data_IF_165545126590
#
_entry.id   IF_165545126590
#
_cell.length_a   1.000
_cell.length_b   1.000
_cell.length_c   1.000
_cell.angle_alpha   90.00
_cell.angle_beta   90.00
_cell.angle_gamma   90.00
#
_symmetry.space_group_name_H-M   'P 1'
#
loop_
_entity.id
_entity.type
_entity.pdbx_description
1 polymer ?
#
# COMPACT_ATOMS: atom_id res chain seq x y z
N UNK A 1 23.40 -19.04 -48.23
CA UNK A 1 22.88 -19.68 -48.78
C UNK A 1 21.58 -19.69 -47.81
N UNK A 2 20.17 -19.45 -48.30
CA UNK A 2 19.00 -19.80 -47.83
C UNK A 2 19.12 -21.63 -47.81
N UNK A 3 18.94 -21.70 -46.65
CA UNK A 3 18.82 -23.64 -46.78
C UNK A 3 17.13 -23.50 -46.93
N UNK A 4 16.90 -24.31 -48.42
CA UNK A 4 15.40 -24.69 -48.48
C UNK A 4 14.89 -26.03 -48.30
N UNK A 5 13.91 -26.36 -47.40
CA UNK A 5 13.62 -27.46 -47.68
C UNK A 5 12.84 -27.90 -49.05
N UNK A 6 13.59 -29.40 -49.45
CA UNK A 6 12.73 -30.08 -50.62
C UNK A 6 11.57 -30.75 -50.35
N UNK A 7 10.96 -30.98 -51.04
CA UNK A 7 9.91 -31.70 -51.18
C UNK A 7 9.66 -33.19 -50.63
N UNK A 8 10.54 -33.95 -50.69
CA UNK A 8 11.12 -35.68 -49.99
C UNK A 8 11.07 -35.24 -48.38
N UNK A 9 11.87 -34.05 -47.98
CA UNK A 9 11.72 -33.61 -46.12
C UNK A 9 10.43 -33.51 -45.88
N UNK A 10 10.12 -32.49 -46.90
CA UNK A 10 8.70 -32.30 -46.28
C UNK A 10 7.63 -33.45 -46.37
N UNK A 11 7.53 -33.60 -47.43
CA UNK A 11 6.68 -35.17 -47.26
C UNK A 11 7.04 -36.26 -45.98
N UNK A 12 8.62 -36.71 -45.89
CA UNK A 12 8.65 -37.55 -45.03
C UNK A 12 8.51 -36.64 -43.79
N UNK A 13 8.68 -35.82 -43.25
CA UNK A 13 7.77 -34.86 -42.07
C UNK A 13 6.67 -35.03 -41.56
N UNK A 14 5.47 -35.14 -43.30
CA UNK A 14 4.18 -34.94 -42.69
C UNK A 14 3.88 -36.66 -42.86
N UNK A 15 4.45 -37.67 -43.81
CA UNK A 15 4.48 -39.10 -43.20
C UNK A 15 4.74 -39.65 -41.54
N UNK A 16 5.75 -38.99 -41.42
CA UNK A 16 5.89 -39.19 -39.95
C UNK A 16 5.15 -38.49 -38.68
N UNK A 17 4.58 -37.36 -38.97
CA UNK A 17 3.37 -36.81 -38.22
C UNK A 17 2.48 -37.92 -37.95
N UNK A 18 1.49 -37.58 -39.65
CA UNK A 18 0.87 -38.70 -39.51
C UNK A 18 0.78 -40.32 -38.75
N UNK A 19 1.64 -40.87 -38.81
CA UNK A 19 2.06 -42.10 -38.21
C UNK A 19 2.36 -41.88 -36.62
N UNK A 20 2.88 -40.88 -35.93
CA UNK A 20 3.28 -40.37 -34.95
C UNK A 20 1.69 -40.14 -34.13
N UNK A 21 1.02 -39.71 -34.81
CA UNK A 21 -0.70 -39.30 -34.74
C UNK A 21 -1.91 -40.40 -34.80
N UNK A 22 -1.77 -41.42 -35.16
CA UNK A 22 -2.30 -42.43 -35.47
C UNK A 22 -3.04 -42.52 -36.23
N UNK A 23 -2.99 -41.61 -37.71
CA UNK A 23 -3.77 -41.72 -39.09
C UNK A 23 -3.05 -42.48 -39.65
N UNK A 24 -2.86 -43.79 -39.75
CA UNK A 24 -2.23 -44.93 -40.20
C UNK A 24 -2.52 -45.38 -41.85
N UNK A 25 -4.11 -45.12 -41.89
CA UNK A 25 -3.95 -45.12 -43.28
C UNK A 25 -3.95 -43.95 -44.33
N UNK A 26 -3.79 -42.83 -43.35
CA UNK A 26 -3.70 -41.55 -44.13
C UNK A 26 -2.11 -41.75 -44.59
N UNK A 27 -1.24 -41.73 -43.66
CA UNK A 27 0.16 -42.51 -43.55
C UNK A 27 0.43 -43.57 -44.37
N UNK A 28 -0.14 -44.60 -44.53
CA UNK A 28 0.34 -45.49 -45.87
C UNK A 28 -0.17 -45.31 -47.23
N UNK A 29 -0.94 -44.26 -47.50
CA UNK A 29 -1.43 -44.08 -48.86
C UNK A 29 -0.42 -42.70 -49.06
N UNK A 30 -0.16 -41.93 -48.27
CA UNK A 30 1.12 -40.96 -48.47
C UNK A 30 2.61 -41.62 -48.85
N UNK A 31 2.68 -42.76 -47.96
CA UNK A 31 4.08 -43.42 -47.71
C UNK A 31 4.52 -43.89 -49.28
N UNK A 32 3.10 -44.61 -49.92
CA UNK A 32 2.77 -44.89 -51.22
C UNK A 32 3.36 -43.67 -52.52
N UNK A 33 2.37 -43.34 -52.25
CA UNK A 33 2.55 -42.23 -53.16
C UNK A 33 3.40 -41.07 -53.45
N UNK A 34 4.22 -40.63 -52.10
CA UNK A 34 5.19 -40.25 -52.10
C UNK A 34 6.66 -40.75 -52.35
N UNK A 35 6.20 -42.39 -51.90
CA UNK A 35 7.88 -42.93 -52.66
C UNK A 35 8.62 -43.00 -50.89
N UNK A 36 8.12 -43.06 -49.80
CA UNK A 36 8.21 -42.81 -48.44
C UNK A 36 9.69 -44.07 -48.19
N UNK A 37 9.10 -45.18 -48.88
CA UNK A 37 10.06 -46.50 -48.81
C UNK A 37 11.46 -46.38 -49.63
N UNK A 38 11.63 -45.46 -50.51
CA UNK A 38 12.68 -45.15 -51.87
C UNK A 38 13.66 -43.73 -51.18
N UNK A 39 12.72 -43.22 -50.35
CA UNK A 39 13.93 -41.94 -49.58
C UNK A 39 15.04 -42.47 -49.15
N UNK A 40 16.09 -41.81 -49.29
CA UNK A 40 17.59 -41.66 -49.07
C UNK A 40 17.58 -41.02 -47.21
N UNK A 41 16.22 -40.89 -46.44
CA UNK A 41 16.32 -39.84 -45.01
C UNK A 41 16.12 -41.09 -44.16
N UNK A 42 17.10 -41.25 -43.26
CA UNK A 42 17.26 -42.06 -42.44
C UNK A 42 16.40 -41.77 -40.92
N UNK A 43 15.32 -42.58 -40.62
CA UNK A 43 14.13 -42.29 -39.64
C UNK A 43 14.91 -41.99 -38.35
N UNK A 44 15.80 -43.23 -37.86
CA UNK A 44 16.07 -42.77 -36.42
C UNK A 44 16.74 -41.38 -36.34
N UNK A 45 17.62 -40.50 -37.55
CA UNK A 45 17.44 -39.08 -37.10
C UNK A 45 16.55 -38.35 -36.99
N UNK A 46 15.69 -38.34 -37.58
CA UNK A 46 14.25 -37.38 -37.27
C UNK A 46 13.55 -37.76 -36.10
N UNK A 47 13.64 -36.71 -35.14
CA UNK A 47 13.14 -37.02 -33.53
C UNK A 47 11.30 -37.11 -33.61
N UNK A 48 11.05 -37.89 -32.78
CA UNK A 48 9.32 -37.58 -32.60
C UNK A 48 8.96 -36.23 -32.85
N UNK A 49 7.73 -35.91 -33.05
CA UNK A 49 7.23 -34.63 -33.45
C UNK A 49 7.96 -33.41 -34.03
N UNK A 50 8.85 -34.10 -34.76
CA UNK A 50 9.87 -33.24 -35.81
C UNK A 50 9.28 -31.84 -36.23
N UNK A 51 7.89 -32.38 -36.96
CA UNK A 51 7.11 -31.03 -37.84
C UNK A 51 6.58 -30.50 -37.48
N UNK A 52 5.77 -31.12 -35.94
CA UNK A 52 5.16 -29.74 -34.92
C UNK A 52 5.84 -29.07 -34.47
N UNK A 53 7.44 -29.36 -33.92
CA UNK A 53 8.79 -28.45 -33.73
C UNK A 53 8.91 -27.25 -34.54
N UNK A 54 9.44 -27.57 -35.83
CA UNK A 54 9.21 -26.92 -37.07
C UNK A 54 8.20 -26.14 -37.20
N UNK A 55 7.09 -26.19 -37.18
CA UNK A 55 6.18 -25.33 -37.44
C UNK A 55 5.80 -24.46 -36.34
N UNK A 56 6.08 -25.09 -35.04
CA UNK A 56 6.33 -24.11 -33.70
C UNK A 56 7.14 -22.98 -33.50
N UNK A 57 8.50 -23.59 -34.33
CA UNK A 57 9.53 -22.33 -34.83
C UNK A 57 9.10 -21.23 -35.64
N UNK A 58 8.71 -21.68 -36.97
CA UNK A 58 8.06 -20.80 -37.82
C UNK A 58 7.14 -19.89 -37.49
N UNK A 59 6.31 -20.27 -36.58
CA UNK A 59 5.42 -19.35 -35.96
C UNK A 59 6.39 -18.63 -34.59
N UNK A 60 6.77 -18.86 -33.89
CA UNK A 60 7.61 -17.77 -33.32
C UNK A 60 8.98 -16.99 -34.07
N UNK A 61 9.48 -17.54 -35.49
CA UNK A 61 10.12 -16.68 -35.99
C UNK A 61 8.96 -15.63 -36.76
N UNK A 62 8.10 -15.97 -37.08
CA UNK A 62 7.06 -15.17 -37.30
C UNK A 62 6.32 -14.23 -36.52
N UNK A 63 6.35 -14.63 -35.18
CA UNK A 63 6.31 -13.34 -34.03
C UNK A 63 7.35 -12.42 -33.75
N UNK A 64 8.47 -13.03 -34.32
CA UNK A 64 9.82 -12.31 -34.08
C UNK A 64 9.61 -11.12 -35.41
N UNK A 65 9.64 -11.76 -36.25
CA UNK A 65 9.38 -10.42 -37.48
C UNK A 65 8.44 -9.04 -37.22
N UNK A 66 7.07 -9.47 -36.52
CA UNK A 66 6.49 -8.94 -36.55
C UNK A 66 6.54 -7.84 -35.40
N UNK A 67 7.49 -8.18 -34.28
CA UNK A 67 7.71 -7.12 -33.56
C UNK A 67 8.82 -6.44 -33.28
N UNK A 68 9.98 -7.18 -34.53
CA UNK A 68 10.71 -6.03 -35.09
C UNK A 68 10.15 -5.14 -36.20
N UNK A 69 9.66 -4.17 -35.65
CA UNK A 69 9.41 -3.20 -36.27
C UNK A 69 10.81 -2.07 -36.63
N UNK A 70 10.83 -2.11 -37.90
CA UNK A 70 11.87 -1.49 -37.79
C UNK A 70 12.41 0.34 -37.78
N UNK A 71 11.22 0.55 -37.29
CA UNK A 71 11.29 2.16 -36.05
C UNK A 71 11.95 2.44 -35.54
N UNK A 72 12.58 1.39 -34.69
CA UNK A 72 12.75 1.13 -33.21
C UNK A 72 13.79 0.32 -33.07
N UNK A 73 14.77 0.79 -32.95
CA UNK A 73 16.14 0.14 -32.44
C UNK A 73 16.49 0.87 -31.53
N UNK A 74 15.64 1.51 -30.28
CA UNK A 74 15.90 2.51 -29.63
C UNK A 74 15.09 2.59 -28.30
N UNK A 75 13.89 1.81 -28.63
CA UNK A 75 13.22 1.88 -27.04
C UNK A 75 13.24 0.42 -26.75
N UNK A 76 13.19 -0.28 -25.43
CA UNK A 76 13.37 -1.27 -24.74
C UNK A 76 11.62 -1.97 -24.57
N UNK A 77 10.82 -2.04 -26.23
CA UNK A 77 9.49 -2.54 -26.03
C UNK A 77 9.38 -3.96 -25.95
N UNK A 78 8.81 -3.93 -24.73
CA UNK A 78 8.44 -5.24 -24.59
C UNK A 78 7.73 -6.58 -25.33
N UNK A 79 8.59 -7.39 -25.66
CA UNK A 79 7.98 -8.44 -26.84
C UNK A 79 6.51 -8.73 -26.46
N UNK A 80 5.50 -8.60 -27.61
CA UNK A 80 4.01 -9.47 -27.74
C UNK A 80 3.77 -10.38 -28.22
N UNK A 81 3.34 -11.70 -27.20
CA UNK A 81 2.86 -12.48 -27.98
C UNK A 81 1.63 -12.48 -28.91
N UNK A 82 1.30 -12.76 -30.08
CA UNK A 82 0.00 -13.20 -31.06
C UNK A 82 -0.58 -14.52 -30.91
N UNK A 83 -1.75 -14.48 -31.66
CA UNK A 83 -2.74 -15.43 -31.47
C UNK A 83 -1.81 -16.61 -32.73
N UNK A 84 -1.69 -17.42 -32.50
CA UNK A 84 -1.00 -18.59 -33.50
C UNK A 84 -1.76 -18.82 -34.70
N UNK A 85 -3.37 -18.64 -34.85
CA UNK A 85 -4.27 -18.60 -35.65
C UNK A 85 -3.82 -17.04 -36.55
N UNK A 86 -3.71 -15.84 -35.86
CA UNK A 86 -3.35 -14.41 -36.73
C UNK A 86 -2.22 -14.68 -37.56
N UNK A 87 -1.19 -15.40 -36.98
CA UNK A 87 -0.13 -15.96 -37.39
C UNK A 87 0.23 -16.47 -39.10
N UNK A 88 -0.74 -17.53 -39.09
CA UNK A 88 -0.94 -18.09 -40.16
C UNK A 88 -2.24 -17.84 -41.26
N UNK A 89 -2.98 -16.56 -40.92
CA UNK A 89 -3.80 -15.84 -41.45
C UNK A 89 -3.62 -14.43 -42.03
N UNK A 90 -2.66 -13.73 -41.08
CA UNK A 90 -2.56 -12.67 -41.20
C UNK A 90 -1.09 -11.94 -42.11
N UNK A 91 -0.76 -11.44 -42.46
CA UNK A 91 0.20 -10.38 -43.04
C UNK A 91 1.13 -9.96 -41.87
N UNK A 92 2.47 -9.62 -42.45
CA UNK A 92 3.29 -8.87 -41.49
C UNK A 92 3.06 -7.71 -40.34
N UNK A 93 2.00 -6.85 -42.04
CA UNK A 93 1.91 -5.32 -41.44
C UNK A 93 0.46 -5.62 -40.44
N UNK A 94 -0.42 -6.52 -40.66
CA UNK A 94 -1.52 -6.39 -39.70
C UNK A 94 -1.62 -7.16 -38.65
N UNK A 95 -0.01 -8.03 -38.52
CA UNK A 95 0.40 -8.45 -37.34
C UNK A 95 0.97 -7.38 -36.79
N UNK A 96 1.82 -6.70 -37.14
CA UNK A 96 2.08 -5.43 -36.70
C UNK A 96 1.39 -4.65 -36.35
N UNK A 97 0.43 -4.41 -36.68
CA UNK A 97 -0.81 -3.33 -36.36
C UNK A 97 -1.32 -3.72 -35.38
N UNK A 98 -1.68 -5.18 -35.02
CA UNK A 98 -2.10 -6.07 -33.80
C UNK A 98 -1.42 -5.03 -32.53
N UNK A 99 0.07 -5.71 -33.12
CA UNK A 99 1.08 -5.52 -31.91
C UNK A 99 1.08 -4.09 -31.50
N UNK A 100 0.83 -2.87 -32.22
CA UNK A 100 0.39 -1.74 -31.87
C UNK A 100 -0.53 -1.34 -30.86
N UNK A 101 -1.50 -2.21 -31.50
CA UNK A 101 -3.11 -1.93 -30.85
C UNK A 101 -2.72 -2.18 -29.14
N UNK A 102 -2.27 -3.82 -29.74
CA UNK A 102 -1.77 -3.85 -27.83
C UNK A 102 -0.91 -3.26 -27.06
N UNK A 103 0.14 -2.80 -27.83
CA UNK A 103 1.32 -1.96 -26.99
C UNK A 103 0.33 -0.55 -26.62
N UNK A 104 -0.36 0.00 -27.47
CA UNK A 104 -1.21 1.15 -26.91
C UNK A 104 -2.22 1.45 -25.32
N UNK A 105 -3.44 -0.21 -25.96
CA UNK A 105 -3.86 -0.67 -24.74
C UNK A 105 -3.50 -1.02 -23.46
N UNK A 106 -1.64 -1.74 -23.25
CA UNK A 106 -1.49 -1.85 -22.17
C UNK A 106 -0.70 -0.65 -21.76
N UNK A 107 -0.43 0.64 -22.16
CA UNK A 107 0.54 1.84 -22.14
C UNK A 107 -0.94 2.67 -21.58
N UNK A 108 -2.43 2.61 -21.92
CA UNK A 108 -3.17 3.53 -21.63
C UNK A 108 -4.08 2.83 -20.41
N UNK A 109 -3.52 1.33 -19.98
CA UNK A 109 -4.20 0.37 -18.65
C UNK A 109 -2.58 0.95 -17.16
N UNK A 110 -1.53 0.79 -18.00
CA UNK A 110 -0.33 1.47 -16.56
C UNK A 110 -0.51 2.86 -16.81
N UNK A 111 -1.11 3.74 -17.51
CA UNK A 111 -1.38 5.30 -16.74
C UNK A 111 -2.65 5.35 -15.90
N UNK A 112 -3.50 4.68 -16.45
CA UNK A 112 -4.83 5.03 -15.48
C UNK A 112 -4.51 4.09 -14.18
N UNK A 113 -3.70 3.17 -13.97
CA UNK A 113 -3.11 2.60 -12.78
C UNK A 113 -2.36 3.93 -11.53
N UNK A 114 -1.41 4.43 -12.76
CA UNK A 114 -0.79 5.97 -11.96
C UNK A 114 -1.50 6.77 -11.66
N UNK A 115 -2.53 7.22 -12.28
CA UNK A 115 -3.50 8.06 -11.83
C UNK A 115 -4.07 7.99 -10.59
N UNK A 116 -4.18 6.56 -10.38
CA UNK A 116 -5.19 6.04 -9.31
C UNK A 116 -4.42 6.03 -8.24
N UNK A 117 -2.94 5.53 -7.77
CA UNK A 117 -1.59 5.84 -7.11
C UNK A 117 -2.25 6.83 -6.45
N UNK A 118 -1.61 8.13 -7.47
CA UNK A 118 -1.50 9.97 -7.64
C UNK A 118 -2.73 9.60 -6.57
N UNK A 119 -3.38 10.06 -7.31
CA UNK A 119 -5.07 10.13 -6.46
C UNK A 119 -4.69 9.66 -5.09
N UNK A 120 -4.89 8.63 -4.83
CA UNK A 120 -4.66 7.77 -2.80
C UNK A 120 -3.65 8.53 -2.72
N UNK A 121 -2.53 8.92 -2.84
CA UNK A 121 -1.06 9.56 -2.37
C UNK A 121 -1.65 11.09 -1.67
N UNK A 122 -2.17 11.51 -2.76
CA UNK A 122 -2.84 13.04 -2.53
C UNK A 122 -3.27 13.04 -1.79
N UNK A 123 -4.57 12.14 -1.90
CA UNK A 123 -5.56 12.60 -0.43
C UNK A 123 -4.72 11.97 0.80
N UNK A 124 -4.01 11.03 1.05
CA UNK A 124 -3.32 10.49 2.01
C UNK A 124 -2.54 12.32 2.56
N UNK A 125 -2.18 12.47 1.59
CA UNK A 125 -1.29 13.77 2.22
C UNK A 125 -2.23 15.04 2.57
N UNK A 126 -3.22 15.04 2.11
CA UNK A 126 -3.73 16.05 2.04
C UNK A 126 -4.93 16.04 3.59
N UNK A 127 -4.92 14.66 4.34
CA UNK A 127 -5.75 14.42 5.18
C UNK A 127 -4.86 14.60 6.18
N UNK A 128 -3.47 14.02 6.09
CA UNK A 128 -2.35 14.20 7.26
C UNK A 128 -2.10 15.68 7.44
N UNK A 129 -2.38 16.82 6.41
CA UNK A 129 -1.91 18.19 6.74
C UNK A 129 -2.79 18.80 7.59
N UNK A 130 -4.27 18.49 7.23
CA UNK A 130 -6.01 18.60 8.09
C UNK A 130 -5.72 18.06 9.40
N UNK A 131 -5.07 17.07 9.45
CA UNK A 131 -5.10 16.40 10.80
C UNK A 131 -3.97 17.01 11.77
N UNK A 132 -2.93 17.16 11.26
CA UNK A 132 -1.68 18.12 11.87
C UNK A 132 -2.14 19.55 12.11
N UNK A 133 -2.94 20.08 11.27
CA UNK A 133 -3.68 21.58 11.49
C UNK A 133 -4.55 21.59 12.36
N UNK A 134 -5.47 20.61 13.16
CA UNK A 134 -6.41 20.45 13.79
C UNK A 134 -5.76 20.06 15.14
N UNK A 135 -4.72 19.61 15.67
CA UNK A 135 -3.90 18.83 16.57
C UNK A 135 -3.49 20.25 16.74
N UNK A 136 -3.10 21.02 16.13
CA UNK A 136 -2.34 22.45 16.71
C UNK A 136 -3.32 23.47 17.34
N UNK A 137 -4.17 23.73 16.39
CA UNK A 137 -5.23 24.19 16.73
C UNK A 137 -5.58 23.52 17.96
N UNK A 138 -5.98 22.70 18.81
CA UNK A 138 -5.94 21.97 19.89
C UNK A 138 -5.47 22.54 20.83
N UNK A 139 -3.65 22.42 20.41
CA UNK A 139 -2.93 22.78 21.26
C UNK A 139 -3.05 24.00 22.01
N UNK A 140 -3.05 24.73 20.82
CA UNK A 140 -3.27 26.24 21.20
C UNK A 140 -4.39 27.04 21.86
N UNK A 141 -5.20 26.34 21.67
CA UNK A 141 -6.92 26.55 22.79
C UNK A 141 -6.24 25.72 24.41
N UNK A 142 -5.52 24.99 24.09
CA UNK A 142 -5.91 24.13 25.70
C UNK A 142 -4.74 25.22 26.26
N UNK A 143 -3.39 25.38 25.68
CA UNK A 143 -2.48 26.94 26.53
C UNK A 143 -3.42 27.94 26.60
N UNK A 144 -4.10 28.57 25.82
CA UNK A 144 -4.87 29.90 25.85
C UNK A 144 -5.43 29.50 27.00
N UNK A 145 -6.00 28.61 27.01
CA UNK A 145 -6.75 28.04 28.35
C UNK A 145 -6.21 28.05 30.07
N UNK A 146 -4.82 27.19 29.77
CA UNK A 146 -4.22 27.34 30.99
C UNK A 146 -3.94 28.52 31.44
N UNK A 147 -3.53 29.77 30.52
CA UNK A 147 -3.28 31.18 30.23
C UNK A 147 -4.04 31.66 31.62
N UNK A 148 -5.22 31.64 31.18
CA UNK A 148 -6.83 32.45 31.37
C UNK A 148 -6.77 31.62 32.51
N UNK A 149 -6.79 30.45 33.47
CA UNK A 149 -6.61 30.44 34.70
C UNK A 149 -5.70 30.25 35.51
N UNK A 150 -4.42 30.22 34.92
CA UNK A 150 -2.91 31.05 35.95
C UNK A 150 -3.05 32.53 36.33
N UNK A 151 -4.15 33.32 35.43
CA UNK A 151 -4.02 34.75 35.47
C UNK A 151 -5.38 35.06 36.44
N UNK A 152 -6.76 33.86 36.60
CA UNK A 152 -7.54 33.78 37.41
C UNK A 152 -7.16 33.55 39.15
N UNK A 153 -5.99 32.20 38.55
CA UNK A 153 -5.35 32.06 40.22
C UNK A 153 -4.63 33.23 40.90
N UNK A 154 -3.84 34.25 39.55
CA UNK A 154 -3.07 35.33 40.53
C UNK A 154 -4.20 36.67 40.65
N UNK A 155 -5.19 36.24 40.22
CA UNK A 155 -6.21 37.54 40.66
C UNK A 155 -6.04 37.14 42.25
N UNK A 156 -7.05 35.83 42.00
CA UNK A 156 -7.56 35.14 43.69
C UNK A 156 -6.26 35.29 44.71
N UNK A 157 -5.14 35.52 44.64
CA UNK A 157 -4.03 35.50 45.28
C UNK A 157 -3.96 37.11 45.79
N UNK A 158 -4.21 37.93 44.99
CA UNK A 158 -3.97 39.16 45.60
C UNK A 158 -5.06 39.99 46.22
N UNK A 159 -6.35 38.98 45.86
CA UNK A 159 -7.11 39.76 46.42
C UNK A 159 -7.07 38.92 47.83
N UNK A 160 -7.20 37.69 47.92
CA UNK A 160 -6.41 37.26 49.18
C UNK A 160 -5.62 38.12 50.46
N UNK A 161 -4.40 38.19 49.55
CA UNK A 161 -3.72 39.47 50.11
C UNK A 161 -4.21 40.46 50.80
N UNK A 162 -4.80 41.21 50.03
CA UNK A 162 -5.72 42.58 50.59
C UNK A 162 -6.55 42.12 51.32
N UNK A 163 -7.10 41.16 51.40
CA UNK A 163 -7.99 41.16 52.63
C UNK A 163 -7.06 40.90 53.86
N UNK A 164 -6.26 40.17 53.94
CA UNK A 164 -5.47 40.13 55.05
C UNK A 164 -4.38 41.32 55.69
N UNK A 165 -4.18 41.74 55.02
CA UNK A 165 -3.56 43.31 54.71
C UNK A 165 -4.69 44.67 55.72
N UNK A 166 -6.05 44.46 55.09
CA UNK A 166 -7.14 45.14 55.63
C UNK A 166 -7.30 44.21 57.21
N UNK A 167 -7.21 43.12 57.43
CA UNK A 167 -7.42 42.18 58.78
C UNK A 167 -6.14 42.93 59.82
N UNK A 168 -5.20 42.83 59.38
CA UNK A 168 -4.35 42.89 60.35
C UNK A 168 -4.21 44.45 60.33
N UNK A 169 -4.45 45.49 59.64
CA UNK A 169 -4.84 46.71 59.93
C UNK A 169 -6.42 46.51 60.73
N UNK A 170 -7.26 45.98 61.07
CA UNK A 170 -7.84 46.33 62.08
C UNK A 170 -7.32 45.46 63.23
N UNK A 171 -6.70 44.50 63.22
CA UNK A 171 -5.86 44.21 64.91
C UNK A 171 -5.27 45.23 65.32
N UNK A 172 -4.17 45.96 64.43
CA UNK A 172 -3.54 47.49 65.21
C UNK A 172 -4.39 48.17 66.29
N UNK A 173 -5.63 48.46 66.05
CA UNK A 173 -5.88 49.58 66.88
C UNK A 173 -6.40 49.35 68.39
N UNK A 174 -6.06 47.92 68.97
CA UNK A 174 -6.58 47.55 70.70
C UNK A 174 -5.46 47.29 70.92
N UNK A 175 -4.24 48.35 71.61
CA UNK A 175 -3.76 48.13 72.52
C UNK A 175 -3.02 49.44 73.14
N UNK A 176 -3.96 50.08 73.51
CA UNK A 176 -3.39 50.98 74.99
C UNK A 176 -4.27 51.13 76.22
N UNK A 177 -3.31 51.06 77.29
CA UNK A 177 -4.12 50.71 78.51
C UNK A 177 -5.21 52.18 79.48
N UNK A 178 -5.62 52.02 80.65
CA UNK A 178 -5.12 51.07 81.54
C UNK A 178 -6.41 50.94 82.95
N UNK A 179 -5.71 49.47 83.70
CA UNK A 179 -6.51 49.66 84.45
C UNK A 179 -6.47 50.00 86.13
N UNK A 180 -7.56 50.55 86.80
CA UNK A 180 -7.85 50.49 88.12
C UNK A 180 -8.84 50.92 88.87
N UNK A 181 -9.38 50.35 89.94
CA UNK A 181 -9.64 49.68 90.50
C UNK A 181 -10.84 49.41 91.78
N UNK A 182 -10.64 48.28 92.49
CA UNK A 182 -11.94 47.34 93.38
C UNK A 182 -13.31 47.78 93.69
N UNK A 183 -13.85 46.34 93.82
CA UNK A 183 -14.25 46.29 95.10
C UNK A 183 -15.02 44.71 95.25
N UNK A 184 -14.32 43.98 96.43
CA UNK A 184 -15.10 43.10 97.50
C UNK A 184 -16.72 42.77 97.60
N UNK A 185 -16.61 41.51 97.51
CA UNK A 185 -17.21 40.36 99.11
C UNK A 185 -17.76 39.18 98.20
N UNK A 186 -16.86 37.80 99.21
CA UNK A 186 -17.42 36.86 99.88
C UNK A 186 -18.15 35.74 99.29
N UNK A 187 -17.20 34.34 99.26
CA UNK A 187 -17.45 33.10 99.92
C UNK A 187 -19.05 32.77 99.75
N UNK A 188 -19.72 31.44 99.14
CA UNK A 188 -18.97 30.18 99.69
C UNK A 188 -19.48 29.06 99.19
N UNK A 189 -18.59 27.67 99.22
CA UNK A 189 -19.34 26.17 98.87
C UNK A 189 -19.08 25.84 97.54
N UNK A 190 -18.35 24.82 97.38
CA UNK A 190 -18.45 23.52 97.69
C UNK A 190 -19.13 22.84 96.36
N UNK A 191 -18.95 21.14 96.29
CA UNK A 191 -17.96 20.57 95.80
C UNK A 191 -17.89 19.70 94.75
N UNK A 192 -16.75 18.55 94.38
CA UNK A 192 -16.54 17.21 93.69
C UNK A 192 -16.80 17.05 92.46
N UNK A 193 -15.43 16.76 91.91
CA UNK A 193 -15.24 15.76 91.13
C UNK A 193 -15.93 15.50 89.81
N UNK A 194 -14.97 14.82 88.71
CA UNK A 194 -15.01 13.21 88.29
C UNK A 194 -14.64 13.64 86.40
N UNK A 195 -13.53 13.13 86.28
CA UNK A 195 -12.59 12.00 85.60
C UNK A 195 -13.44 11.85 84.27
N UNK A 196 -12.62 11.91 83.35
CA UNK A 196 -11.67 10.79 81.95
C UNK A 196 -12.63 10.74 80.73
N UNK A 197 -11.61 10.81 79.66
CA UNK A 197 -10.32 10.30 79.38
C UNK A 197 -10.64 8.49 78.51
N UNK A 198 -10.14 9.16 77.02
CA UNK A 198 -9.51 8.06 76.48
C UNK A 198 -9.88 6.82 75.38
N UNK A 199 -9.09 7.31 74.14
CA UNK A 199 -9.14 5.93 73.22
C UNK A 199 -10.03 5.92 72.13
N UNK A 200 -9.64 5.28 70.99
CA UNK A 200 -8.86 4.69 70.08
C UNK A 200 -9.10 4.42 68.45
N UNK A 201 -7.84 4.58 68.27
CA UNK A 201 -8.43 3.60 66.74
C UNK A 201 -8.17 2.34 66.33
N UNK A 202 -9.24 2.15 64.91
CA UNK A 202 -8.86 0.96 64.33
C UNK A 202 -8.90 1.75 62.86
N UNK A 203 -8.45 1.14 61.84
CA UNK A 203 -7.94 -0.24 61.26
C UNK A 203 -8.69 -1.33 60.47
N UNK A 204 -8.70 -1.94 59.40
CA UNK A 204 -9.01 -2.87 59.02
C UNK A 204 -9.75 -2.52 57.63
#
# INVERSE_FOLDING_TARGET
MISSITSAELNYLIFRYLNESGFTHSAFALGYEAGINKSTIDGNLVPPGALVTFIQKGIQYLELEANLSNDDLGTDEDFQFLNPLDLITKDVNELQKIIKEKKESIQKEKSKGKEKENIENGQEHDHGLAMEKEKELAKEKENEKQQREKEKDRDRVKVEKEKEKEKEKAKGKEKEKPFEDVSIANHTGDEINGRLGDNGTNGG
#
